data_IF_294153230554
#
_entry.id   IF_294153230554
#
_cell.length_a   1.000
_cell.length_b   1.000
_cell.length_c   1.000
_cell.angle_alpha   90.00
_cell.angle_beta   90.00
_cell.angle_gamma   90.00
#
_symmetry.space_group_name_H-M   'P 1'
#
loop_
_entity.id
_entity.type
_entity.pdbx_description
1 polymer ?
#
# COMPACT_ATOMS: atom_id res chain seq x y z
N UNK A 1 5.22 -2.23 -2.22
CA UNK A 1 4.16 -3.30 -2.04
C UNK A 1 4.18 -3.36 -0.58
N UNK A 2 3.58 -3.49 0.35
CA UNK A 2 3.71 -4.42 1.46
C UNK A 2 3.40 -5.62 1.47
N UNK A 3 4.29 -6.30 2.41
CA UNK A 3 3.66 -7.93 2.48
C UNK A 3 2.99 -8.01 3.91
N UNK A 4 1.91 -9.01 3.65
CA UNK A 4 1.22 -10.05 5.11
C UNK A 4 2.43 -10.58 5.98
N UNK A 5 2.32 -10.48 7.02
CA UNK A 5 3.39 -10.99 8.37
C UNK A 5 3.44 -12.46 8.07
N UNK A 6 2.82 -13.48 7.50
CA UNK A 6 3.18 -14.79 7.06
C UNK A 6 4.31 -14.44 5.56
N UNK A 7 4.20 -13.74 4.65
CA UNK A 7 5.01 -13.27 3.51
C UNK A 7 7.09 -13.10 4.20
N UNK A 8 6.26 -11.82 4.77
CA UNK A 8 7.35 -11.77 5.68
C UNK A 8 8.65 -12.76 6.90
N UNK A 9 7.38 -12.98 7.40
CA UNK A 9 8.29 -14.58 8.36
C UNK A 9 8.65 -15.58 6.86
N UNK A 10 8.44 -16.12 6.30
CA UNK A 10 8.63 -16.52 5.10
C UNK A 10 10.07 -16.42 4.29
N UNK A 11 10.05 -15.26 3.92
CA UNK A 11 11.36 -14.29 4.17
C UNK A 11 12.77 -14.28 4.77
N UNK A 12 11.96 -14.13 5.97
CA UNK A 12 12.75 -14.21 7.17
C UNK A 12 14.13 -15.46 7.46
N UNK A 13 12.91 -16.71 7.31
CA UNK A 13 13.58 -17.79 7.37
C UNK A 13 14.28 -17.99 6.35
N UNK A 14 14.38 -17.70 5.10
CA UNK A 14 15.40 -17.93 3.91
C UNK A 14 16.59 -16.83 3.97
N UNK A 15 16.65 -16.16 4.27
CA UNK A 15 17.72 -15.30 5.07
C UNK A 15 18.45 -15.86 6.30
N UNK A 16 17.67 -16.95 7.05
CA UNK A 16 18.46 -17.17 8.37
C UNK A 16 18.09 -16.38 9.09
N UNK A 17 17.04 -15.71 9.37
CA UNK A 17 16.38 -14.77 10.11
C UNK A 17 15.81 -15.84 11.57
N UNK A 18 15.64 -16.18 12.45
CA UNK A 18 15.26 -17.08 13.67
C UNK A 18 13.51 -16.43 13.63
N UNK A 19 12.86 -17.42 13.33
CA UNK A 19 11.19 -17.23 13.18
C UNK A 19 10.60 -18.27 14.01
N UNK A 20 9.58 -17.67 14.46
CA UNK A 20 8.49 -19.40 14.77
C UNK A 20 7.93 -19.97 13.38
N UNK A 21 7.95 -21.27 13.71
CA UNK A 21 6.89 -22.37 12.90
C UNK A 21 5.84 -21.38 12.13
N UNK A 22 5.30 -21.55 11.33
CA UNK A 22 3.57 -20.67 10.90
C UNK A 22 3.27 -21.40 9.67
N UNK A 23 2.16 -21.72 10.10
CA UNK A 23 0.63 -22.00 9.23
C UNK A 23 -0.15 -21.38 8.57
N UNK A 24 -0.42 -20.93 7.39
CA UNK A 24 -1.20 -20.16 6.76
C UNK A 24 -2.93 -21.43 6.70
N UNK A 25 -4.19 -20.46 7.30
CA UNK A 25 -5.08 -21.25 6.95
C UNK A 25 -5.93 -20.08 6.73
N UNK A 26 -7.43 -20.73 5.93
CA UNK A 26 -8.23 -20.03 5.39
C UNK A 26 -9.83 -20.12 5.99
N UNK A 27 -9.73 -21.54 6.50
CA UNK A 27 -11.16 -21.41 7.44
C UNK A 27 -10.24 -22.07 8.64
N UNK A 28 -11.46 -22.11 9.78
CA UNK A 28 -11.42 -22.85 11.42
C UNK A 28 -10.94 -24.11 11.18
N UNK A 29 -11.30 -24.68 10.35
CA UNK A 29 -10.98 -26.30 10.61
C UNK A 29 -9.34 -26.59 9.77
N UNK A 30 -8.99 -25.52 8.94
CA UNK A 30 -7.34 -25.64 8.51
C UNK A 30 -6.62 -24.65 9.76
N UNK A 31 -6.88 -24.01 10.97
CA UNK A 31 -6.55 -23.59 11.56
C UNK A 31 -6.42 -24.83 12.69
N UNK A 32 -7.55 -25.55 12.68
CA UNK A 32 -7.71 -26.75 14.15
C UNK A 32 -6.10 -27.49 13.92
N UNK A 33 -6.53 -27.93 12.14
CA UNK A 33 -5.44 -28.89 11.78
C UNK A 33 -3.88 -28.09 11.96
N UNK A 34 -3.38 -26.75 11.68
CA UNK A 34 -2.71 -26.53 11.52
C UNK A 34 -1.32 -26.49 13.18
N UNK A 35 -2.52 -26.17 14.31
CA UNK A 35 -2.25 -26.66 15.76
C UNK A 35 -2.16 -28.02 15.90
N UNK A 36 -3.32 -29.20 16.17
CA UNK A 36 -2.34 -30.21 15.92
C UNK A 36 -0.85 -30.32 15.59
N UNK A 37 -0.83 -29.99 13.94
CA UNK A 37 0.67 -30.06 13.36
C UNK A 37 1.68 -29.57 14.19
N UNK A 38 1.61 -28.45 14.47
CA UNK A 38 2.46 -27.43 15.74
C UNK A 38 2.79 -28.23 16.95
N UNK A 39 1.63 -28.24 17.59
CA UNK A 39 1.36 -28.98 18.92
C UNK A 39 2.15 -27.60 19.55
N UNK A 40 1.54 -27.72 21.23
CA UNK A 40 1.87 -27.07 22.11
C UNK A 40 0.63 -25.80 22.22
N UNK A 41 1.57 -24.65 22.50
CA UNK A 41 0.58 -23.18 22.70
C UNK A 41 1.27 -22.82 21.20
N UNK A 42 0.01 -22.10 21.00
CA UNK A 42 0.01 -21.34 19.40
C UNK A 42 -0.88 -20.09 19.35
N UNK A 43 -0.47 -19.27 18.07
CA UNK A 43 -0.97 -18.04 18.47
C UNK A 43 -1.72 -18.17 17.01
N UNK A 44 -3.08 -17.59 16.92
CA UNK A 44 -3.64 -17.28 15.53
C UNK A 44 -3.83 -15.89 15.42
N UNK A 45 -3.23 -15.52 14.36
CA UNK A 45 -2.95 -14.25 13.76
C UNK A 45 -3.77 -13.62 12.28
N UNK A 46 -4.80 -12.79 12.70
CA UNK A 46 -4.85 -12.23 11.17
C UNK A 46 -3.88 -11.41 10.13
N UNK A 47 -4.25 -12.47 9.29
CA UNK A 47 -2.96 -11.72 7.87
C UNK A 47 -3.67 -10.40 6.81
N UNK A 48 -3.45 -9.20 7.26
CA UNK A 48 -3.71 -8.27 6.93
C UNK A 48 -2.81 -6.96 7.34
N UNK A 49 -2.74 -6.07 6.11
CA UNK A 49 -1.61 -5.41 5.74
C UNK A 49 -1.60 -3.93 6.69
N UNK A 50 -2.45 -3.94 8.00
CA UNK A 50 -2.17 -3.18 8.88
C UNK A 50 -1.83 -3.46 10.18
N UNK A 51 -1.23 -2.47 11.01
CA UNK A 51 -1.16 -2.58 12.41
C UNK A 51 -1.95 -2.56 13.73
N UNK A 52 -1.86 -2.74 14.13
CA UNK A 52 -2.72 -2.68 15.70
C UNK A 52 -3.71 -3.80 15.91
N UNK A 53 -3.32 -5.09 14.97
CA UNK A 53 -3.84 -6.43 15.08
C UNK A 53 -5.20 -6.96 16.11
N UNK A 54 -3.44 -7.00 17.12
CA UNK A 54 -3.87 -7.19 18.47
C UNK A 54 -4.88 -6.44 18.88
N UNK A 55 -5.55 -5.70 19.36
CA UNK A 55 -5.67 -4.60 19.76
C UNK A 55 -7.37 -4.47 19.19
N UNK A 56 -7.34 -4.80 18.00
CA UNK A 56 -8.73 -5.10 17.21
C UNK A 56 -9.37 -6.43 17.51
N UNK A 57 -8.31 -7.30 18.20
CA UNK A 57 -9.28 -8.81 18.34
C UNK A 57 -8.78 -9.60 17.14
N UNK A 58 -7.70 -8.93 15.87
CA UNK A 58 -7.07 -10.04 15.67
C UNK A 58 -6.05 -11.12 15.69
N UNK A 59 -5.78 -10.95 16.70
CA UNK A 59 -4.57 -12.08 17.69
C UNK A 59 -4.85 -12.82 19.11
N UNK A 60 -4.92 -14.26 18.62
CA UNK A 60 -5.31 -15.14 19.90
C UNK A 60 -4.76 -15.92 20.14
N UNK A 61 -3.95 -16.32 21.58
CA UNK A 61 -3.76 -17.52 22.13
C UNK A 61 -4.51 -18.40 22.13
N UNK A 62 -4.06 -19.95 21.58
CA UNK A 62 -4.81 -21.15 22.00
C UNK A 62 -3.58 -21.99 22.73
N UNK A 63 -3.95 -22.82 23.29
CA UNK A 63 -3.94 -24.09 24.22
C UNK A 63 -4.17 -24.97 23.50
N UNK A 64 -4.51 -25.28 22.73
CA UNK A 64 -5.31 -26.56 22.14
C UNK A 64 -5.98 -26.37 21.02
N UNK A 65 -5.81 -27.08 20.11
CA UNK A 65 -6.36 -27.45 18.71
C UNK A 65 -7.78 -26.76 18.92
N UNK A 66 -8.86 -27.05 19.71
CA UNK A 66 -10.01 -26.54 19.70
C UNK A 66 -10.06 -25.05 19.61
N UNK A 67 -9.49 -24.68 21.20
CA UNK A 67 -9.19 -23.25 21.19
C UNK A 67 -8.50 -22.64 20.18
N UNK A 68 -7.59 -23.06 19.27
CA UNK A 68 -7.60 -22.46 17.64
C UNK A 68 -8.22 -22.12 17.03
N UNK A 69 -9.10 -23.60 16.40
CA UNK A 69 -10.50 -23.34 15.84
C UNK A 69 -11.56 -22.22 16.02
N UNK A 70 -11.79 -22.10 17.06
CA UNK A 70 -12.64 -20.96 18.10
C UNK A 70 -11.87 -19.95 18.24
N UNK A 71 -10.68 -19.82 17.80
CA UNK A 71 -9.60 -18.69 17.27
C UNK A 71 -9.99 -18.39 16.35
N UNK A 72 -9.63 -19.58 14.81
CA UNK A 72 -10.28 -18.70 13.74
C UNK A 72 -11.32 -18.71 13.80
N UNK A 73 -12.40 -19.05 14.21
CA UNK A 73 -13.51 -18.93 13.93
C UNK A 73 -14.13 -17.20 14.28
N UNK A 74 -13.24 -16.59 15.37
CA UNK A 74 -13.85 -15.42 15.43
C UNK A 74 -12.50 -14.50 14.75
N UNK A 75 -11.61 -14.50 14.05
CA UNK A 75 -11.01 -13.98 13.50
C UNK A 75 -11.30 -13.92 11.93
N UNK A 76 -11.52 -15.01 11.19
CA UNK A 76 -11.58 -15.10 9.94
C UNK A 76 -13.38 -14.39 9.80
N UNK A 77 -13.09 -13.26 8.79
CA UNK A 77 -14.43 -12.24 8.57
C UNK A 77 -14.40 -10.92 9.25
N UNK A 78 -13.40 -10.65 10.54
CA UNK A 78 -13.46 -9.87 11.29
C UNK A 78 -12.86 -8.59 10.29
N UNK A 79 -13.36 -7.21 10.40
CA UNK A 79 -12.97 -6.22 9.91
C UNK A 79 -11.90 -5.38 10.84
N UNK A 80 -10.56 -5.26 10.02
CA UNK A 80 -9.64 -4.51 10.95
C UNK A 80 -9.23 -3.19 10.36
N UNK A 81 -10.04 -1.91 10.64
CA UNK A 81 -9.87 -0.65 9.97
C UNK A 81 -9.91 -0.63 8.36
N UNK A 82 -11.10 -1.13 8.27
CA UNK A 82 -11.53 -1.28 6.37
C UNK A 82 -11.09 -2.43 5.68
N UNK A 83 -10.17 -3.83 5.98
CA UNK A 83 -9.58 -4.99 5.90
C UNK A 83 -10.29 -6.07 6.45
N UNK A 84 -11.19 -6.87 5.82
CA UNK A 84 -11.31 -7.76 5.43
C UNK A 84 -10.80 -8.99 6.08
N UNK A 85 -10.59 -9.97 7.08
CA UNK A 85 -9.74 -11.01 7.30
C UNK A 85 -10.41 -12.23 6.46
N UNK A 86 -9.30 -12.38 5.54
CA UNK A 86 -9.81 -13.47 5.05
C UNK A 86 -8.85 -14.97 5.30
N UNK A 87 -7.86 -14.41 6.04
CA UNK A 87 -6.40 -15.89 6.04
C UNK A 87 -6.15 -15.48 6.66
N UNK A 88 -5.87 -16.32 7.96
CA UNK A 88 -5.17 -16.39 9.42
C UNK A 88 -3.66 -16.99 9.44
N UNK A 89 -2.57 -16.56 9.85
CA UNK A 89 -1.31 -17.98 10.08
C UNK A 89 -1.46 -18.07 11.54
N UNK A 90 -1.49 -19.60 11.91
CA UNK A 90 -0.87 -20.25 12.91
C UNK A 90 0.02 -20.00 13.39
N UNK A 91 0.37 -19.15 14.35
CA UNK A 91 2.53 -19.88 14.68
C UNK A 91 2.49 -20.35 16.18
N UNK A 92 3.46 -20.90 15.81
CA UNK A 92 4.29 -21.80 17.37
C UNK A 92 4.17 -20.28 18.54
N UNK A 93 3.47 -21.09 19.36
CA UNK A 93 3.95 -19.89 20.92
C UNK A 93 5.91 -19.68 21.36
N UNK A 94 6.03 -18.75 22.00
CA UNK A 94 7.26 -18.86 22.55
C UNK A 94 7.29 -18.17 24.07
N UNK A 95 8.46 -18.79 24.80
CA UNK A 95 8.29 -17.72 26.45
C UNK A 95 8.86 -16.72 25.98
N UNK A 96 8.39 -15.37 26.19
CA UNK A 96 9.37 -14.24 26.00
C UNK A 96 9.49 -13.89 27.36
N UNK A 97 10.72 -13.49 27.46
CA UNK A 97 11.59 -12.87 28.56
C UNK A 97 11.76 -11.44 28.23
N UNK A 98 12.23 -11.06 27.21
CA UNK A 98 12.12 -9.74 26.46
C UNK A 98 11.74 -9.15 25.20
N UNK A 99 10.61 -8.26 25.20
CA UNK A 99 10.42 -7.63 23.83
C UNK A 99 11.41 -7.10 23.28
N UNK A 100 12.05 -6.53 22.40
CA UNK A 100 12.59 -5.41 21.65
C UNK A 100 12.07 -5.19 20.21
N UNK A 101 12.75 -4.13 19.56
CA UNK A 101 12.06 -3.31 18.44
C UNK A 101 13.25 -3.60 17.70
N UNK A 102 13.84 -3.55 16.16
CA UNK A 102 14.35 -3.60 15.66
C UNK A 102 13.62 -3.01 13.88
N UNK A 103 14.32 -2.11 13.18
CA UNK A 103 14.05 -1.86 11.67
C UNK A 103 14.84 -1.05 11.51
N UNK A 104 15.41 -1.37 9.80
CA UNK A 104 15.96 -0.48 9.00
C UNK A 104 15.19 0.12 7.68
N UNK A 105 14.84 1.23 7.27
CA UNK A 105 14.22 1.87 6.07
C UNK A 105 15.28 2.80 5.22
N UNK A 106 14.35 3.25 4.17
CA UNK A 106 14.70 4.39 3.64
C UNK A 106 14.58 5.56 4.35
N UNK A 107 15.31 6.58 4.92
CA UNK A 107 15.68 7.89 5.00
C UNK A 107 15.80 9.05 4.01
N UNK A 108 14.44 9.38 3.63
CA UNK A 108 14.47 10.34 2.22
C UNK A 108 14.97 11.52 2.93
N UNK A 109 14.88 12.08 3.79
CA UNK A 109 15.58 13.02 4.74
C UNK A 109 17.00 13.16 4.24
N UNK A 110 17.77 12.47 5.02
CA UNK A 110 18.79 12.22 4.59
C UNK A 110 19.36 11.70 3.26
N UNK A 111 18.59 10.97 3.03
CA UNK A 111 19.04 10.40 1.13
C UNK A 111 19.97 9.15 1.88
N UNK A 112 19.35 8.47 2.76
CA UNK A 112 20.27 7.25 3.22
C UNK A 112 19.14 6.70 3.70
N UNK A 113 19.77 4.94 4.20
CA UNK A 113 19.18 4.25 4.80
C UNK A 113 19.30 4.22 6.45
N UNK A 114 18.27 4.31 7.13
CA UNK A 114 18.21 4.14 8.62
C UNK A 114 17.86 3.12 9.79
N UNK A 115 18.84 2.89 10.69
CA UNK A 115 18.05 2.06 11.74
C UNK A 115 18.10 2.26 12.61
N UNK A 116 16.56 1.71 12.91
CA UNK A 116 15.64 2.49 14.27
C UNK A 116 15.70 0.72 14.96
N UNK A 117 16.53 0.97 16.62
CA UNK A 117 16.14 0.22 17.31
C UNK A 117 16.17 0.49 18.87
N UNK A 118 15.23 -0.38 19.82
CA UNK A 118 14.83 0.26 21.08
C UNK A 118 15.18 -1.52 21.75
N UNK A 119 15.55 -1.63 23.17
CA UNK A 119 15.73 -2.05 24.09
C UNK A 119 14.08 -2.53 24.64
N UNK A 120 13.18 -2.04 24.65
CA UNK A 120 11.69 -1.52 24.64
C UNK A 120 10.73 -1.87 23.66
N UNK A 121 10.84 -3.40 23.04
CA UNK A 121 9.47 -3.05 22.08
C UNK A 121 8.17 -3.55 22.71
N UNK A 122 7.33 -3.97 21.94
CA UNK A 122 6.37 -4.66 21.73
C UNK A 122 5.11 -3.67 22.38
N UNK A 123 5.73 -2.09 21.88
CA UNK A 123 5.05 -0.95 21.82
C UNK A 123 4.90 -0.17 20.30
N UNK A 124 4.37 0.44 20.31
CA UNK A 124 3.35 1.22 19.20
C UNK A 124 4.78 2.16 19.37
N UNK A 125 5.98 2.36 17.93
CA UNK A 125 7.42 2.79 17.78
C UNK A 125 7.15 4.19 17.70
N UNK A 126 6.28 4.77 17.08
CA UNK A 126 5.17 6.10 16.76
C UNK A 126 5.69 6.60 18.49
N UNK A 127 4.54 6.06 19.24
CA UNK A 127 4.23 6.37 20.45
C UNK A 127 5.80 6.88 21.59
N UNK A 128 6.59 6.00 21.26
CA UNK A 128 8.19 5.65 21.98
C UNK A 128 8.95 6.53 21.57
N UNK A 129 8.74 7.43 20.09
CA UNK A 129 9.29 7.78 19.62
C UNK A 129 9.12 9.41 19.93
N UNK A 130 8.01 9.65 20.70
CA UNK A 130 7.24 10.86 21.22
C UNK A 130 7.93 11.20 22.84
N UNK A 131 7.16 9.89 23.61
CA UNK A 131 7.25 9.87 24.51
C UNK A 131 8.60 9.71 25.69
N UNK A 132 9.19 8.90 24.77
CA UNK A 132 10.69 8.22 25.12
C UNK A 132 11.47 8.01 23.97
N UNK A 133 12.02 9.51 23.75
CA UNK A 133 12.77 9.56 22.25
C UNK A 133 13.79 9.12 22.63
N UNK A 134 14.55 9.06 24.07
CA UNK A 134 15.91 8.69 24.51
C UNK A 134 16.02 7.09 24.54
N UNK A 135 15.05 6.52 24.53
CA UNK A 135 14.94 4.86 24.73
C UNK A 135 14.81 4.21 22.95
N UNK A 136 14.52 4.95 22.26
CA UNK A 136 14.93 4.98 20.68
C UNK A 136 15.95 4.94 19.69
N UNK A 137 16.83 4.43 19.58
CA UNK A 137 18.41 4.74 18.52
C UNK A 137 17.95 4.60 17.61
N UNK A 138 18.54 6.33 16.80
CA UNK A 138 18.51 6.59 15.39
C UNK A 138 20.17 6.47 14.89
N UNK A 139 20.18 5.14 14.41
CA UNK A 139 21.77 4.90 13.64
C UNK A 139 21.97 5.09 12.21
N UNK A 140 22.59 6.13 11.71
CA UNK A 140 22.56 5.86 9.87
C UNK A 140 23.40 4.69 9.52
N UNK A 141 22.37 4.56 8.59
CA UNK A 141 23.57 3.35 7.74
C UNK A 141 23.88 3.48 6.34
N UNK A 142 25.45 3.12 6.22
CA UNK A 142 25.90 3.83 4.99
C UNK A 142 25.58 2.65 3.92
N UNK A 143 24.68 2.87 2.91
CA UNK A 143 24.40 2.40 1.72
C UNK A 143 25.27 1.01 1.09
N UNK A 144 26.58 1.58 0.86
CA UNK A 144 27.86 0.98 0.29
C UNK A 144 28.27 -0.24 1.57
N UNK A 145 28.49 0.37 2.82
CA UNK A 145 28.83 -0.71 3.98
C UNK A 145 27.53 -1.53 4.57
N UNK A 146 26.77 -1.05 4.68
CA UNK A 146 25.68 -1.53 5.41
C UNK A 146 25.85 -2.00 6.94
N UNK A 147 24.52 -3.15 6.94
CA UNK A 147 24.76 -3.21 8.47
C UNK A 147 25.60 -5.04 8.42
N UNK A 148 27.53 -4.43 9.18
CA UNK A 148 28.04 -5.72 9.53
C UNK A 148 28.05 -6.04 11.13
N UNK A 149 28.48 -6.62 11.33
CA UNK A 149 28.71 -7.04 13.04
C UNK A 149 28.96 -6.25 13.78
N UNK A 150 29.77 -5.40 13.66
CA UNK A 150 30.31 -3.95 13.82
C UNK A 150 29.63 -2.85 14.35
N UNK A 151 28.35 -2.67 12.96
CA UNK A 151 27.73 -1.68 12.82
C UNK A 151 26.18 -2.44 13.76
N UNK A 152 26.32 -3.24 13.84
CA UNK A 152 25.34 -4.46 14.44
C UNK A 152 25.30 -4.19 15.89
N UNK A 153 26.29 -4.44 16.24
CA UNK A 153 26.72 -3.69 17.60
C UNK A 153 26.87 -2.86 18.37
N UNK A 154 26.96 -1.54 17.28
CA UNK A 154 26.79 -0.23 17.35
C UNK A 154 25.09 0.33 17.76
N UNK A 155 24.17 -0.02 16.95
CA UNK A 155 23.15 0.01 16.82
C UNK A 155 22.58 -0.87 18.05
N UNK A 156 23.09 -1.97 19.27
CA UNK A 156 22.57 -2.84 19.73
C UNK A 156 22.99 -1.85 20.94
N UNK A 157 24.41 -1.20 21.07
CA UNK A 157 24.67 -0.82 22.17
C UNK A 157 24.19 0.81 22.45
N UNK A 158 23.44 1.74 21.11
CA UNK A 158 22.71 3.06 21.43
C UNK A 158 21.48 2.73 21.55
N UNK A 159 20.85 1.73 21.30
CA UNK A 159 19.77 0.93 21.41
C UNK A 159 19.52 0.67 22.91
N UNK A 160 20.29 1.29 24.02
CA UNK A 160 20.80 0.37 25.38
C UNK A 160 20.28 -0.94 25.77
N UNK A 161 20.82 -2.34 25.00
CA UNK A 161 20.99 -3.28 24.97
C UNK A 161 22.21 -3.55 26.20
N UNK A 162 21.85 -4.14 26.79
CA UNK A 162 23.02 -4.53 28.71
C UNK A 162 23.70 -5.30 27.13
N UNK A 163 25.28 -5.51 27.27
CA UNK A 163 26.58 -5.91 27.45
C UNK A 163 25.90 -7.22 26.70
N UNK A 164 25.51 -7.99 27.60
CA UNK A 164 25.33 -10.02 27.68
C UNK A 164 24.45 -9.89 26.67
N UNK A 165 23.56 -8.92 25.94
CA UNK A 165 22.98 -9.16 25.14
C UNK A 165 23.57 -8.44 23.69
N UNK A 166 23.79 -7.85 23.44
CA UNK A 166 24.72 -6.99 22.42
C UNK A 166 25.34 -7.99 21.50
N UNK A 167 26.02 -9.07 21.80
CA UNK A 167 26.67 -9.97 20.73
C UNK A 167 25.35 -11.34 20.77
N UNK A 168 24.16 -11.42 21.25
CA UNK A 168 22.87 -12.20 20.81
C UNK A 168 22.35 -11.72 19.92
N UNK A 169 21.90 -10.24 19.60
CA UNK A 169 21.39 -9.50 18.62
C UNK A 169 22.10 -9.22 17.38
N UNK A 170 23.02 -8.77 17.63
CA UNK A 170 24.23 -8.10 16.22
C UNK A 170 23.85 -9.29 15.35
N UNK A 171 23.69 -10.15 15.16
CA UNK A 171 23.84 -11.33 14.42
C UNK A 171 22.25 -10.97 13.55
N UNK A 172 21.32 -11.12 14.33
CA UNK A 172 20.09 -10.95 13.76
C UNK A 172 19.58 -9.77 13.03
N UNK A 173 20.71 -8.28 13.40
CA UNK A 173 20.63 -7.54 13.15
C UNK A 173 20.88 -7.49 11.59
N UNK A 174 22.26 -8.37 11.56
CA UNK A 174 22.40 -8.03 9.97
C UNK A 174 21.99 -9.21 9.39
N UNK A 175 21.35 -9.95 9.49
CA UNK A 175 20.25 -10.46 9.08
C UNK A 175 19.26 -10.48 8.09
N UNK A 176 18.73 -9.29 9.30
CA UNK A 176 17.11 -8.71 8.58
C UNK A 176 17.96 -7.39 7.73
N UNK A 177 18.86 -6.69 7.77
CA UNK A 177 19.18 -5.98 7.12
C UNK A 177 19.86 -6.71 5.69
N UNK A 178 20.16 -8.18 5.63
CA UNK A 178 20.43 -8.58 4.56
C UNK A 178 19.22 -9.16 3.61
N UNK A 179 17.74 -9.32 4.48
CA UNK A 179 16.73 -9.33 3.94
C UNK A 179 16.35 -7.54 3.29
N UNK A 180 16.64 -6.46 3.62
CA UNK A 180 16.33 -5.44 3.16
C UNK A 180 16.84 -4.82 2.39
N UNK A 181 18.42 -5.57 2.08
CA UNK A 181 18.99 -5.03 1.01
C UNK A 181 18.94 -5.99 0.06
N UNK A 182 18.73 -7.49 0.07
CA UNK A 182 18.32 -8.21 -0.69
C UNK A 182 17.23 -8.40 -1.94
N UNK A 183 16.40 -8.08 -1.01
CA UNK A 183 15.02 -7.92 -1.50
C UNK A 183 14.66 -6.29 -1.65
N UNK A 184 15.69 -5.91 -2.31
CA UNK A 184 15.09 -3.88 -2.53
C UNK A 184 14.06 -3.58 -1.38
N UNK A 185 13.79 -3.82 -0.37
CA UNK A 185 12.94 -3.42 0.91
C UNK A 185 13.11 -1.59 0.89
N UNK A 186 12.58 -1.11 0.93
CA UNK A 186 12.24 -0.06 1.56
C UNK A 186 11.90 0.53 3.02
N UNK A 187 11.48 -0.99 3.76
CA UNK A 187 11.30 -0.88 4.73
C UNK A 187 11.30 -2.90 5.78
N UNK A 188 12.36 -3.25 6.62
CA UNK A 188 11.85 -4.45 6.99
C UNK A 188 12.12 -3.50 8.69
N UNK A 189 10.96 -4.24 9.09
CA UNK A 189 10.53 -3.98 11.25
C UNK A 189 10.23 -5.33 11.55
N UNK A 190 10.83 -5.40 12.52
CA UNK A 190 10.46 -6.28 13.53
C UNK A 190 10.25 -6.13 14.82
N UNK A 191 8.75 -6.05 14.75
CA UNK A 191 7.93 -5.87 16.30
C UNK A 191 6.92 -6.77 17.13
N UNK A 192 7.27 -7.29 18.00
CA UNK A 192 8.45 -7.62 19.03
C UNK A 192 9.84 -8.40 18.08
N UNK A 193 10.70 -8.29 18.35
CA UNK A 193 12.17 -9.33 18.19
C UNK A 193 12.27 -9.44 19.77
N UNK A 194 12.18 -10.75 19.70
CA UNK A 194 12.04 -11.56 21.53
C UNK A 194 13.33 -12.15 21.96
N UNK A 195 13.80 -12.05 23.27
CA UNK A 195 14.70 -12.72 23.69
C UNK A 195 13.86 -13.74 24.63
N UNK A 196 13.83 -15.63 24.34
CA UNK A 196 13.11 -16.33 24.98
C UNK A 196 13.75 -16.85 26.09
N UNK A 197 13.03 -17.52 26.78
CA UNK A 197 13.26 -18.21 28.13
C UNK A 197 14.51 -19.05 28.18
N UNK A 198 14.72 -19.46 27.19
CA UNK A 198 15.72 -20.18 26.63
C UNK A 198 16.88 -19.70 25.85
N UNK A 199 17.10 -18.61 25.67
CA UNK A 199 18.05 -17.47 25.27
C UNK A 199 17.99 -17.57 24.20
N UNK A 200 17.17 -17.47 22.96
CA UNK A 200 17.28 -17.20 22.08
C UNK A 200 16.83 -15.74 21.23
N UNK A 201 17.10 -15.99 20.20
CA UNK A 201 16.55 -14.33 19.76
C UNK A 201 15.57 -14.79 18.54
N UNK A 202 14.22 -14.43 18.45
CA UNK A 202 13.51 -14.73 17.09
C UNK A 202 12.38 -13.59 16.90
N UNK A 203 12.59 -12.97 15.71
CA UNK A 203 11.56 -12.49 15.44
C UNK A 203 9.82 -13.18 15.34
N UNK A 204 9.52 -12.45 16.16
CA UNK A 204 7.61 -12.66 16.08
C UNK A 204 6.90 -12.24 15.69
N UNK A 205 6.81 -11.05 15.00
CA UNK A 205 6.06 -10.41 13.79
C UNK A 205 7.32 -9.22 13.02
N UNK A 206 6.81 -9.26 11.26
CA UNK A 206 7.46 -8.64 10.65
C UNK A 206 6.79 -8.30 9.73
N UNK A 207 6.86 -6.63 9.43
CA UNK A 207 6.77 -5.59 8.71
C UNK A 207 7.66 -5.95 7.54
N UNK A 208 7.25 -6.00 5.98
CA UNK A 208 8.57 -5.12 5.02
C UNK A 208 7.67 -5.02 4.12
N UNK A 209 8.18 -3.95 3.65
CA UNK A 209 8.04 -3.48 2.68
C UNK A 209 8.99 -3.28 1.20
N UNK A 210 8.36 -3.56 -0.26
CA UNK A 210 9.46 -3.61 -1.08
C UNK A 210 9.19 -2.51 -2.19
N UNK A 211 10.29 -2.33 -2.37
CA UNK A 211 10.41 -1.39 -3.73
C UNK A 211 9.80 -1.95 -5.08
N UNK A 212 8.69 -1.84 -5.52
CA UNK A 212 8.07 -2.27 -6.98
C UNK A 212 8.47 -2.11 -7.65
N UNK A 213 9.63 -0.57 -8.14
CA UNK A 213 10.01 -0.25 -9.03
C UNK A 213 11.37 -1.53 -9.32
N UNK A 214 11.92 -2.33 -8.19
CA UNK A 214 13.11 -3.26 -7.96
C UNK A 214 12.22 -4.83 -8.94
N UNK A 215 10.77 -4.81 -9.06
CA UNK A 215 10.49 -6.24 -9.42
C UNK A 215 11.25 -6.88 -10.78
N UNK A 216 12.06 -5.86 -11.58
CA UNK A 216 12.47 -7.00 -12.72
C UNK A 216 13.24 -7.54 -12.39
N UNK A 217 13.45 -7.60 -11.38
CA UNK A 217 14.97 -8.36 -10.91
C UNK A 217 15.26 -9.24 -9.57
N UNK A 218 13.67 -9.03 -9.72
CA UNK A 218 13.25 -10.16 -8.00
C UNK A 218 11.71 -10.95 -8.28
N UNK A 219 12.17 -12.03 -9.83
CA UNK A 219 11.54 -12.16 -10.11
C UNK A 219 10.54 -13.47 -9.10
N UNK A 220 10.72 -13.41 -7.72
CA UNK A 220 9.81 -13.75 -6.50
C UNK A 220 8.51 -12.98 -6.24
N UNK A 221 9.10 -11.42 -6.69
CA UNK A 221 7.78 -10.42 -5.74
C UNK A 221 6.61 -10.85 -6.21
N UNK A 222 6.66 -11.19 -7.83
CA UNK A 222 5.15 -10.80 -8.30
C UNK A 222 4.21 -12.14 -7.43
N UNK A 223 4.70 -13.20 -7.13
CA UNK A 223 4.45 -14.06 -6.39
C UNK A 223 3.62 -13.43 -4.86
N UNK A 224 4.25 -12.28 -4.31
CA UNK A 224 3.54 -11.81 -2.95
C UNK A 224 2.51 -10.76 -3.03
N UNK A 225 2.32 -10.31 -4.30
CA UNK A 225 0.86 -9.79 -4.39
C UNK A 225 -0.11 -10.28 -4.50
N UNK A 226 -0.98 -9.65 -3.61
CA UNK A 226 -2.41 -10.47 -3.10
C UNK A 226 -3.36 -10.16 -4.42
N UNK A 227 -3.33 -9.71 -5.79
CA UNK A 227 -4.03 -9.78 -6.69
C UNK A 227 -5.50 -10.01 -5.79
N UNK A 228 -6.00 -10.80 -5.10
CA UNK A 228 -7.58 -11.02 -4.90
C UNK A 228 -7.72 -10.09 -4.03
N UNK A 229 -7.14 -9.15 -3.43
CA UNK A 229 -7.20 -7.73 -2.58
C UNK A 229 -7.85 -6.74 -3.19
N UNK A 230 -6.90 -6.53 -5.00
CA UNK A 230 -6.94 -5.30 -5.40
C UNK A 230 -8.85 -5.68 -6.03
N UNK A 231 -8.63 -3.83 -5.55
CA UNK A 231 -10.33 -3.63 -6.21
C UNK A 231 -10.04 -3.89 -7.56
N UNK A 232 -11.17 -4.78 -8.57
CA UNK A 232 -11.25 -4.61 -9.51
C UNK A 232 -10.89 -3.45 -11.08
N UNK A 233 -10.91 -2.30 -10.60
CA UNK A 233 -10.80 -1.10 -11.30
C UNK A 233 -9.18 -1.01 -11.37
N UNK A 234 -8.63 -0.90 -9.82
CA UNK A 234 -7.16 -1.26 -9.89
C UNK A 234 -7.03 -1.94 -10.59
N UNK A 235 -7.46 -3.52 -10.81
CA UNK A 235 -6.87 -4.51 -11.30
C UNK A 235 -7.03 -4.14 -12.79
N UNK A 236 -7.83 -3.54 -13.08
CA UNK A 236 -8.23 -3.30 -14.60
C UNK A 236 -7.26 -2.60 -15.66
N UNK A 237 -7.42 -1.16 -14.17
CA UNK A 237 -6.44 -0.18 -14.61
C UNK A 237 -4.93 -0.72 -14.80
N UNK A 238 -4.40 -1.41 -13.67
CA UNK A 238 -2.99 -1.52 -14.03
C UNK A 238 -2.73 -2.75 -15.46
N UNK A 239 -3.92 -3.76 -15.85
CA UNK A 239 -3.46 -4.12 -16.95
C UNK A 239 -3.85 -3.34 -18.22
N UNK A 240 -3.23 -2.07 -18.17
CA UNK A 240 -3.44 -1.08 -19.23
C UNK A 240 -2.37 -0.35 -18.78
N UNK A 241 -1.75 -0.51 -18.15
CA UNK A 241 -0.67 0.65 -17.40
C UNK A 241 -0.97 1.60 -16.76
N UNK A 242 -1.67 2.02 -16.50
CA UNK A 242 -2.99 2.84 -16.04
C UNK A 242 -2.16 3.21 -14.15
N UNK A 243 -1.86 3.85 -13.81
CA UNK A 243 -1.76 4.62 -12.12
C UNK A 243 -3.07 5.47 -11.79
N UNK A 244 -3.72 3.80 -11.35
CA UNK A 244 -5.26 4.57 -10.97
C UNK A 244 -5.43 4.26 -9.15
N UNK A 245 -6.37 4.78 -8.50
CA UNK A 245 -6.55 4.79 -6.62
C UNK A 245 -7.47 5.40 -6.63
N UNK A 246 -8.46 4.19 -6.21
CA UNK A 246 -10.33 4.56 -6.31
C UNK A 246 -10.02 5.48 -4.67
N UNK A 247 -11.15 6.38 -4.65
CA UNK A 247 -11.40 6.77 -4.07
C UNK A 247 -12.95 6.65 -3.15
N UNK A 248 -13.74 7.60 -2.13
CA UNK A 248 -14.80 7.50 -2.48
C UNK A 248 -15.55 9.02 -2.26
N UNK A 249 -16.54 9.44 -3.81
CA UNK A 249 -16.69 9.97 -4.49
C UNK A 249 -17.27 10.30 -5.99
N UNK A 250 -17.83 11.14 -5.92
CA UNK A 250 -18.41 11.05 -7.15
C UNK A 250 -18.43 11.80 -8.43
N UNK A 251 -17.22 12.20 -8.47
CA UNK A 251 -16.61 13.42 -9.75
C UNK A 251 -15.02 12.17 -9.74
N UNK A 252 -15.09 11.77 -11.39
CA UNK A 252 -13.94 10.16 -12.06
C UNK A 252 -13.18 11.81 -12.34
N UNK A 253 -11.54 11.55 -11.96
CA UNK A 253 -10.62 12.00 -12.61
C UNK A 253 -9.97 11.31 -13.54
N UNK A 254 -9.35 12.27 -14.19
CA UNK A 254 -8.45 11.48 -15.96
C UNK A 254 -7.28 12.90 -15.87
N UNK A 255 -6.53 12.71 -15.75
CA UNK A 255 -4.77 13.28 -16.10
C UNK A 255 -3.88 12.87 -16.22
N UNK A 256 -3.00 14.22 -16.93
CA UNK A 256 -1.54 13.33 -17.00
C UNK A 256 -0.64 13.86 -16.47
N UNK A 257 0.27 13.01 -15.59
CA UNK A 257 1.20 13.33 -14.72
C UNK A 257 0.37 13.80 -13.37
N UNK A 258 1.31 12.62 -12.01
CA UNK A 258 1.03 12.50 -10.81
C UNK A 258 0.32 13.86 -10.08
N UNK A 259 1.27 15.17 -10.41
CA UNK A 259 0.91 16.34 -10.05
C UNK A 259 -0.27 17.05 -9.99
N UNK A 260 -0.13 17.11 -10.95
CA UNK A 260 -1.70 17.58 -11.81
C UNK A 260 -2.82 17.03 -11.60
N UNK A 261 -2.86 15.90 -11.56
CA UNK A 261 -3.97 15.00 -11.01
C UNK A 261 -4.11 15.23 -9.55
N UNK A 262 -3.17 15.19 -8.70
CA UNK A 262 -3.22 15.29 -7.01
C UNK A 262 -4.07 16.96 -7.02
N UNK A 263 -3.60 17.83 -7.87
CA UNK A 263 -4.10 19.15 -7.57
C UNK A 263 -5.37 18.92 -8.01
N UNK A 264 -6.20 18.47 -9.34
CA UNK A 264 -7.22 18.05 -9.71
C UNK A 264 -8.26 17.47 -8.80
N UNK A 265 -7.94 16.69 -8.13
CA UNK A 265 -8.60 16.39 -6.81
C UNK A 265 -8.68 17.23 -5.86
N UNK A 266 -7.88 18.13 -5.95
CA UNK A 266 -7.91 19.14 -4.49
C UNK A 266 -8.56 20.37 -5.30
N UNK A 267 -8.52 20.89 -6.45
CA UNK A 267 -9.89 21.80 -7.04
C UNK A 267 -11.09 21.05 -7.17
N UNK A 268 -10.97 19.80 -7.45
CA UNK A 268 -12.37 19.15 -7.50
C UNK A 268 -13.61 19.12 -6.30
N UNK A 269 -12.49 18.85 -4.70
CA UNK A 269 -12.33 18.70 -3.22
C UNK A 269 -13.61 20.00 -3.04
N UNK A 270 -12.45 21.00 -3.34
CA UNK A 270 -12.99 22.76 -3.18
C UNK A 270 -14.21 23.21 -3.71
N UNK A 271 -14.41 22.98 -4.92
CA UNK A 271 -15.40 23.13 -5.66
C UNK A 271 -16.65 22.44 -5.21
N UNK A 272 -16.36 21.52 -5.02
CA UNK A 272 -17.30 20.36 -4.05
C UNK A 272 -18.13 20.63 -2.72
N UNK A 273 -17.47 21.67 -1.97
CA UNK A 273 -17.52 22.20 -0.81
C UNK A 273 -19.27 23.06 -1.29
N UNK A 274 -19.37 23.98 -2.32
CA UNK A 274 -20.06 24.66 -2.89
C UNK A 274 -21.11 23.91 -4.06
N UNK A 275 -20.87 22.71 -4.19
CA UNK A 275 -21.91 21.69 -4.66
C UNK A 275 -22.26 20.32 -4.35
N UNK A 276 -22.81 20.70 -3.25
CA UNK A 276 -23.50 19.40 -2.55
C UNK A 276 -22.54 18.61 -1.67
N UNK A 277 -21.15 18.72 -1.31
CA UNK A 277 -20.10 18.38 -0.62
C UNK A 277 -19.65 16.77 -1.21
N UNK A 278 -19.71 17.27 -2.88
CA UNK A 278 -19.11 16.04 -3.87
C UNK A 278 -17.58 16.02 -4.27
N UNK A 279 -17.00 14.74 -3.87
CA UNK A 279 -15.72 14.64 -4.12
C UNK A 279 -15.55 14.11 -5.07
N UNK A 280 -13.55 13.86 -5.25
CA UNK A 280 -12.79 13.28 -6.33
C UNK A 280 -13.54 11.99 -6.09
N UNK A 281 -14.06 10.97 -7.10
CA UNK A 281 -14.45 9.15 -7.13
C UNK A 281 -12.46 8.72 -6.92
N UNK A 282 -11.31 8.90 -7.76
CA UNK A 282 -10.23 8.74 -7.67
C UNK A 282 -9.50 9.29 -8.19
N UNK A 283 -8.08 8.88 -8.39
CA UNK A 283 -6.92 9.48 -9.01
C UNK A 283 -6.88 8.17 -10.42
N UNK A 284 -6.19 8.88 -11.27
CA UNK A 284 -6.04 8.39 -12.69
C UNK A 284 -5.09 9.51 -13.21
N UNK A 285 -3.68 9.16 -13.55
CA UNK A 285 -2.63 9.26 -14.22
C UNK A 285 -2.29 7.95 -15.06
N UNK A 286 -3.03 8.85 -16.65
CA UNK A 286 -2.49 8.51 -18.09
C UNK A 286 -0.87 8.59 -18.40
N UNK A 287 -0.18 9.11 -17.89
CA UNK A 287 1.28 9.28 -18.01
C UNK A 287 1.29 10.45 -19.01
N UNK A 288 3.17 10.85 -18.90
CA UNK A 288 3.35 12.06 -20.00
C UNK A 288 3.10 12.05 -21.05
N UNK A 289 2.74 10.75 -22.03
CA UNK A 289 3.21 10.22 -23.24
C UNK A 289 1.54 9.91 -23.49
N UNK A 290 0.56 10.27 -22.78
CA UNK A 290 -0.50 8.98 -23.63
C UNK A 290 -0.98 9.39 -24.71
N UNK A 291 -1.65 8.18 -25.31
CA UNK A 291 -1.97 8.04 -26.51
C UNK A 291 -3.78 7.85 -26.42
N UNK A 292 -3.95 7.83 -27.83
CA UNK A 292 -5.65 7.89 -27.70
C UNK A 292 -6.09 6.41 -27.37
N UNK A 293 -5.13 5.50 -27.41
CA UNK A 293 -5.82 3.98 -26.82
C UNK A 293 -5.59 4.46 -24.99
N UNK A 294 -4.74 4.65 -24.66
CA UNK A 294 -4.50 4.74 -23.71
C UNK A 294 -5.87 6.11 -22.68
N UNK A 295 -6.15 7.28 -23.07
CA UNK A 295 -7.14 7.95 -22.51
C UNK A 295 -8.30 7.13 -23.04
N UNK A 296 -8.71 6.21 -23.93
CA UNK A 296 -9.93 5.45 -24.02
C UNK A 296 -9.77 4.30 -22.79
N UNK A 297 -8.83 3.84 -22.01
CA UNK A 297 -8.78 2.45 -21.61
C UNK A 297 -8.74 3.44 -20.02
N UNK A 298 -8.45 4.50 -19.79
CA UNK A 298 -8.58 5.48 -18.44
C UNK A 298 -10.38 5.09 -18.22
N UNK A 299 -10.82 5.89 -19.91
CA UNK A 299 -12.39 6.36 -19.63
C UNK A 299 -13.15 5.15 -19.59
N UNK A 300 -12.88 4.29 -20.10
CA UNK A 300 -13.64 2.86 -19.64
C UNK A 300 -13.14 2.11 -18.31
N UNK A 301 -12.16 2.70 -17.51
CA UNK A 301 -11.87 2.30 -16.26
C UNK A 301 -13.03 3.25 -15.50
N UNK A 302 -13.00 4.61 -15.44
CA UNK A 302 -13.84 5.97 -14.85
C UNK A 302 -15.70 5.71 -15.30
N UNK A 303 -15.79 5.28 -16.21
CA UNK A 303 -17.32 4.70 -16.76
C UNK A 303 -18.09 3.69 -16.21
N UNK A 304 -16.52 2.48 -15.59
CA UNK A 304 -17.31 1.37 -15.17
C UNK A 304 -17.77 1.54 -13.79
N UNK A 305 -17.51 2.84 -12.89
CA UNK A 305 -17.31 2.72 -12.06
C UNK A 305 -19.10 3.36 -11.47
N UNK A 306 -19.72 2.45 -10.88
CA UNK A 306 -21.28 2.97 -10.31
C UNK A 306 -21.22 4.37 -9.54
N UNK A 307 -20.19 4.76 -8.99
CA UNK A 307 -20.34 5.71 -7.66
C UNK A 307 -20.17 7.04 -8.85
N UNK A 308 -19.19 6.76 -9.77
CA UNK A 308 -19.26 8.03 -10.78
C UNK A 308 -20.33 9.06 -11.53
N UNK A 309 -20.31 9.96 -11.31
CA UNK A 309 -21.51 10.83 -11.79
C UNK A 309 -21.34 11.71 -13.03
N UNK A 310 -19.99 12.65 -12.81
CA UNK A 310 -19.32 13.06 -13.75
C UNK A 310 -17.98 12.93 -13.88
N UNK A 311 -17.39 13.30 -15.03
CA UNK A 311 -16.24 13.09 -15.36
C UNK A 311 -15.14 14.28 -15.58
N UNK A 312 -14.19 14.68 -14.91
CA UNK A 312 -13.21 15.74 -15.31
C UNK A 312 -12.00 15.05 -15.95
N UNK A 313 -11.79 15.37 -17.22
CA UNK A 313 -10.67 15.45 -17.81
C UNK A 313 -9.99 16.34 -18.01
N UNK A 314 -8.65 16.10 -17.23
CA UNK A 314 -7.43 17.41 -17.11
C UNK A 314 -6.09 17.38 -17.75
N UNK A 315 -6.05 17.66 -18.88
CA UNK A 315 -4.49 17.13 -19.74
C UNK A 315 -3.97 18.86 -20.06
N UNK A 316 -2.65 18.31 -19.64
CA UNK A 316 -1.93 19.46 -20.02
C UNK A 316 -0.74 18.91 -20.93
N UNK A 317 -0.75 19.37 -22.43
CA UNK A 317 -0.47 18.93 -23.22
C UNK A 317 1.48 19.29 -23.53
N UNK A 318 1.86 18.51 -23.18
CA UNK A 318 3.88 18.44 -23.25
C UNK A 318 4.54 17.48 -24.44
N UNK A 319 4.31 16.64 -24.29
CA UNK A 319 4.40 15.42 -25.22
C UNK A 319 3.73 15.15 -25.51
N UNK A 320 2.37 14.22 -24.51
CA UNK A 320 1.05 14.42 -25.05
C UNK A 320 0.46 15.24 -26.04
N UNK A 321 0.18 15.57 -27.26
CA UNK A 321 -0.77 16.50 -28.16
C UNK A 321 -2.42 16.44 -27.62
N UNK A 322 -3.11 17.34 -27.15
CA UNK A 322 -4.18 17.59 -27.28
C UNK A 322 -5.08 17.07 -28.04
N UNK A 323 -4.68 17.06 -29.49
CA UNK A 323 -5.90 16.38 -30.53
C UNK A 323 -5.63 15.02 -30.23
N UNK A 324 -4.62 14.35 -30.10
CA UNK A 324 -4.34 13.06 -29.76
C UNK A 324 -5.62 12.52 -29.03
N UNK A 325 -5.61 13.23 -27.48
CA UNK A 325 -6.51 12.98 -26.87
C UNK A 325 -7.60 13.01 -27.22
N UNK A 326 -7.93 14.42 -27.70
CA UNK A 326 -9.28 15.09 -28.08
C UNK A 326 -9.75 13.29 -29.05
N UNK A 327 -8.65 12.54 -30.06
CA UNK A 327 -9.61 11.95 -30.67
C UNK A 327 -9.94 10.15 -29.51
N UNK A 328 -8.98 10.45 -28.82
CA UNK A 328 -8.95 9.25 -27.49
C UNK A 328 -10.18 9.20 -27.17
N UNK A 329 -10.95 10.30 -26.91
CA UNK A 329 -12.05 11.13 -26.08
C UNK A 329 -13.35 10.37 -27.05
N UNK A 330 -13.17 11.11 -28.46
CA UNK A 330 -13.89 11.28 -29.49
C UNK A 330 -14.14 9.58 -29.70
N UNK A 331 -13.29 9.22 -30.14
CA UNK A 331 -12.91 7.49 -30.11
C UNK A 331 -13.24 6.57 -29.16
N UNK A 332 -13.26 6.82 -27.99
CA UNK A 332 -13.91 5.90 -26.24
C UNK A 332 -15.87 6.06 -26.42
N UNK A 333 -16.10 7.39 -26.66
CA UNK A 333 -17.67 7.66 -26.54
C UNK A 333 -18.17 7.25 -28.18
N UNK A 334 -17.82 7.04 -29.32
CA UNK A 334 -17.97 6.51 -30.47
C UNK A 334 -18.28 4.37 -29.98
N UNK A 335 -16.91 4.03 -29.55
CA UNK A 335 -17.18 2.81 -29.22
C UNK A 335 -17.93 2.49 -27.95
N UNK A 336 -18.32 3.07 -26.88
CA UNK A 336 -19.26 2.99 -26.21
C UNK A 336 -20.44 3.17 -26.63
N UNK A 337 -20.96 4.18 -27.33
CA UNK A 337 -22.14 4.71 -28.04
C UNK A 337 -22.91 4.65 -26.56
N UNK A 338 -23.93 4.02 -26.33
CA UNK A 338 -25.19 4.69 -25.85
C UNK A 338 -25.07 3.85 -24.01
N UNK A 339 -24.05 2.94 -24.11
CA UNK A 339 -23.19 2.47 -22.67
C UNK A 339 -22.87 4.16 -22.07
N UNK A 340 -22.35 4.78 -22.99
CA UNK A 340 -21.96 6.82 -22.02
C UNK A 340 -23.06 7.17 -21.78
N UNK A 341 -22.94 7.24 -20.11
CA UNK A 341 -24.09 7.62 -19.84
C UNK A 341 -23.77 9.20 -18.98
N UNK A 342 -22.18 9.61 -18.64
CA UNK A 342 -21.83 9.93 -17.35
C UNK A 342 -21.15 10.94 -18.63
N UNK A 343 -21.82 12.87 -17.77
CA UNK A 343 -21.27 14.03 -18.72
C UNK A 343 -19.38 14.20 -18.27
N UNK A 344 -19.12 14.57 -19.11
CA UNK A 344 -17.36 14.59 -19.24
C UNK A 344 -17.00 16.17 -19.36
N UNK A 345 -16.25 16.86 -18.60
CA UNK A 345 -15.75 18.20 -18.45
C UNK A 345 -14.39 17.90 -18.86
N UNK A 346 -14.07 18.81 -20.12
CA UNK A 346 -12.86 18.44 -20.51
C UNK A 346 -11.89 19.80 -20.63
N UNK A 347 -10.85 19.90 -19.88
CA UNK A 347 -9.44 21.02 -19.78
C UNK A 347 -8.45 20.39 -20.81
N UNK A 348 -8.17 21.16 -21.94
CA UNK A 348 -7.17 20.85 -22.69
C UNK A 348 -6.08 22.32 -22.66
N UNK A 349 -5.04 22.34 -22.32
CA UNK A 349 -3.76 22.95 -22.64
C UNK A 349 -2.91 22.79 -23.26
N UNK A 350 -1.70 23.46 -23.58
CA UNK A 350 -0.05 23.12 -23.31
C UNK A 350 -0.36 22.80 -25.45
N UNK A 351 0.17 22.07 -25.30
CA UNK A 351 0.94 21.63 -26.95
C UNK A 351 -0.48 21.05 -27.95
N UNK A 352 -0.96 21.54 -29.13
CA UNK A 352 -2.12 21.59 -30.20
C UNK A 352 -3.15 21.76 -29.39
N UNK A 353 -3.84 22.48 -28.20
CA UNK A 353 -4.88 22.30 -27.95
C UNK A 353 -5.57 23.21 -28.88
N UNK A 354 -5.26 24.47 -29.54
CA UNK A 354 -6.61 24.82 -30.30
C UNK A 354 -6.94 23.80 -31.25
N UNK A 355 -6.08 22.42 -31.78
CA UNK A 355 -6.09 21.47 -32.29
C UNK A 355 -7.63 20.42 -32.26
N UNK A 356 -7.06 20.37 -30.63
CA UNK A 356 -7.36 19.18 -29.77
C UNK A 356 -9.16 20.27 -29.28
N UNK A 357 -9.61 21.46 -29.13
CA UNK A 357 -10.98 21.96 -28.72
C UNK A 357 -11.16 21.57 -30.45
N UNK A 358 -10.57 22.06 -31.25
CA UNK A 358 -11.24 22.16 -32.73
C UNK A 358 -12.37 21.02 -32.80
N UNK A 359 -11.23 19.81 -32.66
CA UNK A 359 -12.09 18.01 -32.98
C UNK A 359 -12.98 18.18 -31.89
N UNK A 360 -13.11 18.39 -30.34
CA UNK A 360 -14.13 18.34 -29.52
C UNK A 360 -15.21 18.82 -30.00
N UNK A 361 -15.28 19.87 -30.78
CA UNK A 361 -16.30 21.42 -30.84
C UNK A 361 -16.98 20.62 -31.92
N UNK A 362 -15.70 19.96 -33.12
CA UNK A 362 -16.65 19.35 -34.43
C UNK A 362 -17.38 18.00 -33.82
N UNK A 363 -17.10 17.50 -33.23
CA UNK A 363 -17.77 15.89 -32.44
C UNK A 363 -19.35 16.59 -32.17
N UNK A 364 -19.20 17.68 -31.49
CA UNK A 364 -20.16 18.51 -30.60
C UNK A 364 -21.07 17.38 -30.05
N UNK A 365 -20.54 16.35 -29.12
CA UNK A 365 -20.97 15.24 -28.32
C UNK A 365 -21.64 15.87 -27.44
N UNK A 366 -23.31 15.68 -26.52
CA UNK A 366 -23.94 15.88 -25.86
C UNK A 366 -23.39 15.72 -24.35
N UNK A 367 -22.70 14.89 -24.53
CA UNK A 367 -22.12 15.24 -22.94
C UNK A 367 -20.66 15.20 -23.07
N UNK A 368 -19.83 16.20 -24.01
CA UNK A 368 -18.97 16.30 -23.50
C UNK A 368 -19.04 18.11 -23.40
N UNK A 369 -18.42 18.80 -22.52
CA UNK A 369 -18.39 19.92 -22.32
C UNK A 369 -16.72 20.82 -21.87
N UNK A 370 -16.48 21.16 -23.02
CA UNK A 370 -15.20 22.23 -22.83
C UNK A 370 -15.14 23.29 -21.78
N UNK A 371 -14.02 23.18 -21.24
CA UNK A 371 -14.04 24.21 -19.68
C UNK A 371 -12.27 24.64 -20.34
N UNK A 372 -12.42 25.77 -20.57
CA UNK A 372 -11.06 27.08 -20.10
C UNK A 372 -10.15 26.69 -19.03
N UNK A 373 -10.60 27.03 -17.84
CA UNK A 373 -9.67 26.76 -16.67
C UNK A 373 -9.99 25.37 -16.32
N UNK A 374 -8.72 25.19 -15.07
CA UNK A 374 -8.79 24.25 -14.20
C UNK A 374 -9.91 24.07 -13.28
N UNK A 375 -10.39 25.44 -12.74
CA UNK A 375 -11.33 25.75 -11.68
C UNK A 375 -12.42 25.77 -12.52
N UNK A 376 -12.90 26.27 -13.20
CA UNK A 376 -14.38 26.13 -14.06
C UNK A 376 -14.33 24.88 -14.95
N UNK A 377 -13.67 23.79 -14.81
CA UNK A 377 -13.54 22.63 -15.09
C UNK A 377 -13.83 21.71 -13.86
N UNK A 378 -13.12 22.42 -12.79
CA UNK A 378 -13.58 21.33 -11.44
C UNK A 378 -14.99 21.78 -10.83
N UNK A 379 -15.38 23.48 -11.27
CA UNK A 379 -17.07 23.60 -11.15
C UNK A 379 -18.28 22.66 -11.56
N UNK A 380 -17.73 22.65 -12.88
CA UNK A 380 -18.38 22.48 -13.68
C UNK A 380 -18.79 20.78 -13.40
N UNK A 381 -17.73 19.76 -13.10
CA UNK A 381 -17.78 18.43 -13.08
C UNK A 381 -18.38 18.31 -11.69
N UNK A 382 -18.07 18.91 -10.80
CA UNK A 382 -19.00 19.10 -9.47
C UNK A 382 -20.39 19.54 -9.49
N UNK A 383 -20.56 20.92 -10.16
CA UNK A 383 -21.87 21.18 -10.30
C UNK A 383 -22.93 19.44 -10.90
N UNK A 384 -22.11 19.22 -12.03
CA UNK A 384 -23.04 18.17 -12.94
C UNK A 384 -22.90 16.60 -11.88
N UNK A 385 -21.96 16.56 -11.22
CA UNK A 385 -21.91 15.05 -10.49
C UNK A 385 -23.47 15.12 -9.31
N UNK A 386 -23.43 16.51 -8.86
CA UNK A 386 -24.74 17.28 -8.18
C UNK A 386 -25.76 16.65 -8.55
N UNK A 387 -25.74 17.76 -9.36
CA UNK A 387 -27.33 17.30 -10.34
C UNK A 387 -27.53 15.81 -10.61
N UNK A 388 -27.05 14.86 -10.87
CA UNK A 388 -27.22 13.78 -10.90
C UNK A 388 -27.09 12.64 -10.08
N UNK A 389 -26.61 12.75 -8.91
CA UNK A 389 -27.14 12.76 -7.31
C UNK A 389 -28.72 12.10 -6.69
#
# INVERSE_FOLDING_TARGET
MDLYEYQARDLFEQYGVPVLPGIIADTPEEVRAAAEKLGGVVVVKAQVKVGGRGKAGGVKVAKTPDEAEAAGRAILGLDIKGHTVHRVMVAGGARIKQEFYFSVLLDRSNRSYLSLASYEGGVEIEVLAVEKPEALAYVAIDPTAGIDLAKAKEIAVQAKFPAELVDKVAPVFVQLYSVFAGEDATLVEVNPLVLTEEGDIIALDGKVTIDENAGFRHPGHAALEDKAAADPLEAKAKQNDLNYVKLDGEVGIIGNGAGLVMSTLDVVAYAGEEHGGVKPANFLDIGGGASAAVMAAGLDVILGDPQVKSVFVNVFGGITACDAVAHGIVGALATLGDAANKPLVVRLDGNNVEEGRRILNEANHPLVTLAATMDEGAAKAAELANAAK
#
